data_IF_774645921818
#
_entry.id   IF_774645921818
#
_cell.length_a   1.000
_cell.length_b   1.000
_cell.length_c   1.000
_cell.angle_alpha   90.00
_cell.angle_beta   90.00
_cell.angle_gamma   90.00
#
_symmetry.space_group_name_H-M   'P 1'
#
loop_
_entity.id
_entity.type
_entity.pdbx_description
1 polymer ?
#
# COMPACT_ATOMS: atom_id res chain seq x y z
N UNK A 1 50.41 -6.85 -0.39
CA UNK A 1 48.96 -7.93 -1.15
C UNK A 1 47.67 -7.23 -0.93
N UNK A 2 46.72 -6.20 -1.04
CA UNK A 2 46.27 -6.25 -1.43
C UNK A 2 46.43 -5.17 -2.88
N UNK A 3 47.38 -4.76 -2.67
CA UNK A 3 47.90 -3.90 -4.53
C UNK A 3 47.87 -5.00 -5.08
N UNK A 4 47.77 -6.14 -5.59
CA UNK A 4 48.33 -7.53 -6.60
C UNK A 4 46.79 -8.30 -6.56
N UNK A 5 45.73 -7.84 -5.43
CA UNK A 5 44.37 -8.09 -5.50
C UNK A 5 43.51 -7.21 -6.26
N UNK A 6 43.50 -5.87 -6.22
CA UNK A 6 43.07 -4.98 -7.17
C UNK A 6 43.52 -4.71 -8.22
N UNK A 7 44.59 -4.83 -8.58
CA UNK A 7 45.24 -5.25 -9.82
C UNK A 7 44.94 -6.57 -10.59
N UNK A 8 44.17 -7.12 -10.24
CA UNK A 8 43.30 -8.10 -10.51
C UNK A 8 41.88 -8.18 -11.13
N UNK A 9 41.21 -7.11 -10.68
CA UNK A 9 40.09 -6.52 -11.08
C UNK A 9 39.86 -5.87 -12.35
N UNK A 10 38.93 -6.55 -13.38
CA UNK A 10 39.20 -5.95 -14.79
C UNK A 10 37.95 -5.07 -14.26
N UNK A 11 37.79 -4.16 -16.12
CA UNK A 11 36.97 -3.63 -16.06
C UNK A 11 35.55 -4.21 -16.58
N UNK A 12 35.69 -5.35 -16.54
CA UNK A 12 34.23 -6.23 -16.42
C UNK A 12 34.08 -6.85 -15.06
N UNK A 13 34.83 -7.12 -14.46
CA UNK A 13 34.31 -6.84 -12.77
C UNK A 13 33.80 -5.94 -12.29
N UNK A 14 33.87 -4.83 -12.70
CA UNK A 14 34.00 -3.57 -11.95
C UNK A 14 32.46 -2.89 -12.66
N UNK A 15 32.40 -3.76 -14.08
CA UNK A 15 30.71 -3.50 -14.68
C UNK A 15 30.06 -4.02 -13.77
N UNK A 16 30.07 -5.57 -13.61
CA UNK A 16 29.67 -6.19 -13.35
C UNK A 16 29.30 -5.76 -11.73
N UNK A 17 30.02 -5.23 -10.78
CA UNK A 17 30.03 -4.49 -9.19
C UNK A 17 28.82 -3.68 -9.36
N UNK A 18 29.10 -2.33 -10.58
CA UNK A 18 28.14 -1.59 -10.67
C UNK A 18 26.36 -2.14 -11.20
N UNK A 19 26.47 -3.15 -12.00
CA UNK A 19 25.28 -3.30 -12.22
C UNK A 19 24.74 -4.38 -11.23
N UNK A 20 25.42 -4.85 -10.50
CA UNK A 20 24.74 -5.72 -9.40
C UNK A 20 24.04 -4.82 -8.16
N UNK A 21 24.91 -3.54 -8.48
CA UNK A 21 24.69 -2.41 -6.88
C UNK A 21 23.61 -2.02 -7.27
N UNK A 22 23.58 -1.73 -8.53
CA UNK A 22 22.10 -1.07 -9.11
C UNK A 22 21.16 -1.76 -9.29
N UNK A 23 20.78 -3.11 -9.15
CA UNK A 23 20.24 -4.45 -9.40
C UNK A 23 19.81 -4.48 -7.75
N UNK A 24 20.59 -3.99 -7.20
CA UNK A 24 20.20 -4.80 -5.29
C UNK A 24 19.55 -3.26 -4.96
N UNK A 25 19.52 -2.48 -5.17
CA UNK A 25 19.32 -1.19 -4.60
C UNK A 25 17.84 -0.96 -4.35
N UNK A 26 16.97 -2.09 -4.95
CA UNK A 26 15.56 -1.13 -5.09
C UNK A 26 15.26 -2.84 -4.03
N UNK A 27 16.16 -3.75 -3.82
CA UNK A 27 16.01 -5.05 -2.91
C UNK A 27 16.04 -4.32 -1.04
N UNK A 28 17.35 -3.71 -1.43
CA UNK A 28 17.82 -2.63 -0.24
C UNK A 28 17.04 -1.54 0.29
N UNK A 29 16.54 -1.29 -0.64
CA UNK A 29 15.38 0.03 -0.05
C UNK A 29 13.50 -0.65 0.09
N UNK A 30 13.58 -1.70 -0.18
CA UNK A 30 12.51 -2.47 0.42
C UNK A 30 12.75 -3.06 1.91
N UNK A 31 14.05 -3.81 1.91
CA UNK A 31 14.47 -4.44 2.87
C UNK A 31 14.12 -3.04 4.39
N UNK A 32 14.58 -1.76 3.53
CA UNK A 32 14.66 -0.80 4.90
C UNK A 32 13.26 -0.20 4.78
N UNK A 33 12.32 -0.31 4.12
CA UNK A 33 10.77 0.00 4.11
C UNK A 33 10.30 -0.87 4.96
N UNK A 34 10.86 -2.35 5.00
CA UNK A 34 9.99 -3.25 6.14
C UNK A 34 10.77 -3.63 7.98
N UNK A 35 11.72 -3.42 7.55
CA UNK A 35 12.52 -3.64 8.68
C UNK A 35 13.53 -2.28 9.07
N UNK A 36 12.65 -1.36 9.12
CA UNK A 36 14.22 0.10 9.82
C UNK A 36 12.77 1.15 9.87
N UNK A 37 11.58 0.96 9.10
CA UNK A 37 10.48 2.48 9.02
C UNK A 37 9.64 2.26 10.76
N UNK A 38 9.00 2.76 11.04
CA UNK A 38 8.22 2.91 12.05
C UNK A 38 7.37 2.48 12.45
N UNK A 39 7.15 2.46 10.97
CA UNK A 39 5.58 1.93 10.95
C UNK A 39 5.10 1.26 9.90
N UNK A 40 5.86 0.30 9.69
CA UNK A 40 5.44 -0.95 8.70
C UNK A 40 3.95 -1.39 9.25
N UNK A 41 3.70 -1.62 7.81
CA UNK A 41 2.06 -2.65 8.07
C UNK A 41 2.29 -3.76 7.30
N UNK A 42 1.51 -4.64 7.25
CA UNK A 42 1.33 -5.80 6.62
C UNK A 42 0.55 -5.59 5.53
N UNK A 43 -0.05 -4.29 5.07
CA UNK A 43 -0.46 -3.67 3.86
C UNK A 43 0.23 -3.87 2.56
N UNK A 44 1.81 -3.23 3.40
CA UNK A 44 2.74 -3.07 2.24
C UNK A 44 3.44 -3.93 2.00
N UNK A 45 3.49 -5.15 2.23
CA UNK A 45 4.23 -6.71 1.83
C UNK A 45 3.79 -6.85 0.23
N UNK A 46 2.25 -6.99 0.15
CA UNK A 46 2.02 -7.11 -1.61
C UNK A 46 2.65 -5.97 -2.34
N UNK A 47 2.47 -4.44 -2.25
CA UNK A 47 2.77 -3.63 -2.80
C UNK A 47 4.18 -3.61 -3.47
N UNK A 48 5.36 -3.80 -1.67
CA UNK A 48 6.20 -4.40 -2.17
C UNK A 48 7.29 -5.24 -2.83
N UNK A 49 6.32 -6.48 -2.78
CA UNK A 49 6.64 -7.79 -3.44
C UNK A 49 6.42 -7.89 -5.11
N UNK A 50 5.33 -7.07 -5.35
CA UNK A 50 4.98 -6.64 -6.76
C UNK A 50 5.94 -5.76 -7.48
N UNK A 51 7.06 -4.66 -6.44
CA UNK A 51 8.33 -3.99 -6.88
C UNK A 51 9.06 -4.81 -7.17
N UNK A 52 9.26 -5.38 -6.45
CA UNK A 52 10.48 -6.33 -6.64
C UNK A 52 9.98 -7.25 -7.93
N UNK A 53 9.51 -7.95 -8.50
CA UNK A 53 9.15 -8.48 -9.25
C UNK A 53 9.31 -8.01 -10.65
N UNK A 54 8.55 -6.60 -10.72
CA UNK A 54 8.69 -5.80 -11.90
C UNK A 54 10.16 -5.54 -12.12
N UNK A 55 10.84 -5.34 -11.13
CA UNK A 55 12.59 -5.31 -10.30
C UNK A 55 13.70 -6.28 -11.36
N UNK A 56 13.02 -7.38 -10.95
CA UNK A 56 13.62 -8.84 -11.09
C UNK A 56 12.83 -9.37 -12.85
N UNK A 57 12.13 -9.03 -13.12
CA UNK A 57 11.18 -9.29 -14.49
C UNK A 57 13.14 -9.22 -15.82
N UNK A 58 13.03 -10.22 -16.41
CA UNK A 58 14.05 -10.27 -17.39
C UNK A 58 13.69 -9.10 -18.73
N UNK A 59 14.75 -8.29 -18.66
CA UNK A 59 14.50 -7.44 -19.94
C UNK A 59 15.36 -7.92 -21.05
N UNK A 60 14.94 -7.68 -22.19
CA UNK A 60 15.30 -7.82 -23.58
C UNK A 60 17.28 -7.49 -23.24
N UNK A 61 17.33 -6.25 -23.24
CA UNK A 61 18.85 -5.45 -22.75
C UNK A 61 19.44 -6.07 -21.77
N UNK A 62 19.25 -6.67 -20.79
CA UNK A 62 20.21 -7.42 -19.97
C UNK A 62 21.03 -7.97 -19.80
N UNK A 63 22.29 -7.57 -19.47
CA UNK A 63 23.36 -8.44 -19.59
C UNK A 63 23.22 -10.15 -19.15
N UNK A 64 24.06 -11.11 -19.80
CA UNK A 64 24.17 -12.17 -19.12
C UNK A 64 24.05 -12.35 -17.53
N UNK A 65 25.27 -11.81 -17.06
CA UNK A 65 25.18 -11.77 -15.60
C UNK A 65 23.72 -11.10 -14.89
N UNK A 66 23.24 -9.61 -15.26
CA UNK A 66 21.83 -9.19 -14.84
C UNK A 66 20.76 -10.44 -15.29
N UNK A 67 20.52 -11.11 -16.15
CA UNK A 67 19.84 -11.92 -16.07
C UNK A 67 19.38 -13.08 -14.92
N UNK A 68 20.93 -13.97 -15.13
CA UNK A 68 20.91 -15.03 -14.04
C UNK A 68 20.75 -14.42 -13.03
N UNK A 69 21.23 -13.13 -12.33
CA UNK A 69 20.60 -12.71 -10.61
C UNK A 69 19.54 -12.41 -10.53
N UNK A 70 19.07 -11.89 -11.83
CA UNK A 70 16.99 -11.88 -11.47
C UNK A 70 16.21 -12.56 -11.53
N UNK A 71 16.52 -13.86 -12.54
CA UNK A 71 16.38 -15.19 -12.15
C UNK A 71 16.44 -15.93 -10.90
N UNK A 72 18.01 -16.05 -10.29
CA UNK A 72 17.89 -16.61 -9.16
C UNK A 72 17.16 -16.31 -8.13
N UNK A 73 16.94 -14.68 -8.00
CA UNK A 73 16.55 -13.70 -7.11
C UNK A 73 14.87 -14.26 -7.08
N UNK A 74 14.74 -14.10 -8.49
CA UNK A 74 12.83 -13.85 -7.74
C UNK A 74 12.29 -16.05 -8.24
N UNK A 75 13.20 -16.61 -8.28
CA UNK A 75 13.06 -18.19 -8.52
C UNK A 75 12.92 -18.39 -6.76
N UNK A 76 13.98 -17.27 -5.94
CA UNK A 76 13.44 -17.56 -4.26
C UNK A 76 12.30 -16.61 -3.75
N UNK A 77 12.29 -15.82 -4.43
CA UNK A 77 10.94 -14.65 -3.88
C UNK A 77 9.97 -15.15 -4.09
N UNK A 78 9.38 -15.51 -5.18
CA UNK A 78 7.94 -16.13 -5.58
C UNK A 78 7.71 -17.20 -5.17
N UNK A 79 8.53 -17.99 -4.09
CA UNK A 79 7.88 -19.23 -3.12
C UNK A 79 7.09 -18.18 -1.94
N UNK A 80 7.64 -17.18 -1.72
CA UNK A 80 7.44 -15.96 -0.16
C UNK A 80 5.76 -16.04 -0.65
N UNK A 81 4.80 -16.11 0.49
CA UNK A 81 3.71 -16.07 1.00
C UNK A 81 2.87 -16.43 -0.13
N UNK A 82 2.95 -17.83 -0.31
CA UNK A 82 2.26 -18.37 -1.32
C UNK A 82 1.09 -19.31 -0.73
N UNK A 83 0.87 -19.32 0.26
CA UNK A 83 0.06 -19.65 1.00
C UNK A 83 -1.42 -19.04 1.25
N UNK A 84 -2.27 -20.08 0.82
CA UNK A 84 -4.07 -19.45 0.77
C UNK A 84 -4.27 -18.36 1.80
N UNK A 85 -3.77 -18.77 3.20
CA UNK A 85 -4.60 -17.85 4.48
C UNK A 85 -3.86 -16.68 4.36
N UNK A 86 -2.41 -16.84 4.35
CA UNK A 86 -1.07 -15.64 4.12
C UNK A 86 -1.50 -14.76 2.89
N UNK A 87 -2.01 -14.86 1.81
CA UNK A 87 -2.37 -14.38 0.64
C UNK A 87 -3.71 -13.27 1.28
N UNK A 88 -5.06 -14.28 1.81
CA UNK A 88 -6.43 -13.27 2.16
C UNK A 88 -5.88 -12.86 3.02
N UNK A 89 -5.06 -13.21 3.90
CA UNK A 89 -4.40 -11.85 4.89
C UNK A 89 -4.05 -10.60 4.69
N UNK A 90 -3.01 -11.06 3.73
CA UNK A 90 -2.35 -10.06 3.24
C UNK A 90 -3.04 -9.04 1.84
N UNK A 91 -3.58 -9.58 1.15
CA UNK A 91 -5.18 -8.90 0.25
C UNK A 91 -5.46 -8.11 1.19
N UNK A 92 -6.38 -8.10 2.57
CA UNK A 92 -7.01 -7.50 3.13
C UNK A 92 -6.44 -6.21 3.76
N UNK A 93 -4.73 -6.80 4.04
CA UNK A 93 -4.18 -5.81 4.84
C UNK A 93 -3.60 -4.31 3.93
N UNK A 94 -3.57 -4.95 2.71
CA UNK A 94 -3.21 -4.16 1.49
C UNK A 94 -4.40 -3.24 1.21
N UNK A 95 -5.83 -3.79 1.36
CA UNK A 95 -6.87 -2.71 0.69
C UNK A 95 -7.41 -1.95 2.09
N UNK A 96 -7.45 -2.44 3.28
CA UNK A 96 -7.46 -1.68 4.65
C UNK A 96 -6.19 -0.59 4.89
N UNK A 97 -5.33 -0.92 4.17
CA UNK A 97 -4.03 0.04 4.22
C UNK A 97 -4.33 1.28 2.99
N UNK A 98 -4.64 2.62 3.25
CA UNK A 98 -5.26 3.95 2.94
C UNK A 98 -3.97 4.63 2.07
N UNK A 99 -3.30 3.72 1.89
CA UNK A 99 -1.87 4.37 1.23
C UNK A 99 -1.97 3.55 -0.04
N UNK A 100 -2.47 2.29 0.15
CA UNK A 100 -2.54 0.95 -1.24
C UNK A 100 -3.65 0.95 -1.61
N UNK A 101 -5.29 1.47 -0.62
CA UNK A 101 -6.67 1.23 -1.38
C UNK A 101 -6.85 0.76 -2.44
N UNK A 102 -6.00 2.06 -3.61
CA UNK A 102 -6.49 2.02 -4.91
C UNK A 102 -5.87 1.06 -6.17
N UNK A 103 -4.36 0.46 -5.26
CA UNK A 103 -4.02 -0.32 -5.78
C UNK A 103 -4.29 -1.54 -5.88
N UNK A 104 -4.93 -2.25 -5.21
CA UNK A 104 -5.58 -3.85 -5.47
C UNK A 104 -7.28 -3.25 -5.24
N UNK A 105 -7.39 -3.56 -6.87
CA UNK A 105 -8.72 -4.04 -6.97
C UNK A 105 -9.63 -5.05 -6.95
N UNK A 106 -10.19 -5.41 -6.01
CA UNK A 106 -10.54 -6.77 -5.83
C UNK A 106 -11.50 -6.95 -5.01
N UNK A 107 -12.82 -6.73 -6.29
CA UNK A 107 -14.37 -6.87 -5.43
C UNK A 107 -14.81 -7.96 -4.17
N UNK A 108 -13.71 -9.13 -4.78
CA UNK A 108 -14.09 -10.44 -3.84
C UNK A 108 -13.46 -9.93 -2.30
N UNK A 109 -12.31 -9.91 -1.83
CA UNK A 109 -11.47 -8.95 -0.76
C UNK A 109 -12.38 -8.15 -0.38
N UNK A 110 -12.90 -6.99 -1.13
CA UNK A 110 -14.04 -6.30 -0.25
C UNK A 110 -15.01 -6.89 0.12
N UNK A 111 -15.46 -7.74 -0.46
CA UNK A 111 -17.17 -8.89 -0.03
C UNK A 111 -16.58 -9.38 0.92
N UNK A 112 -15.23 -9.52 1.26
CA UNK A 112 -15.10 -10.85 2.32
C UNK A 112 -15.08 -9.97 3.55
N UNK A 113 -14.36 -8.87 3.11
CA UNK A 113 -13.75 -7.98 4.77
C UNK A 113 -15.45 -7.37 5.22
N UNK A 114 -16.42 -7.16 3.88
CA UNK A 114 -17.63 -6.57 4.24
C UNK A 114 -18.33 -7.85 5.16
N UNK A 115 -18.64 -8.56 4.31
CA UNK A 115 -19.26 -10.14 4.85
C UNK A 115 -18.69 -10.08 6.54
N UNK A 116 -17.33 -10.24 6.49
CA UNK A 116 -16.20 -10.08 8.12
C UNK A 116 -16.89 -9.06 9.24
N UNK A 117 -16.59 -8.15 8.72
CA UNK A 117 -17.27 -6.56 9.41
C UNK A 117 -18.62 -7.29 9.66
N UNK A 118 -19.78 -7.45 8.96
CA UNK A 118 -21.19 -7.52 9.35
C UNK A 118 -21.61 -8.70 10.38
N UNK A 119 -20.65 -9.94 10.36
CA UNK A 119 -20.74 -11.01 11.31
C UNK A 119 -19.91 -10.48 12.56
N UNK A 120 -18.85 -9.62 12.71
CA UNK A 120 -18.31 -9.37 14.03
C UNK A 120 -19.46 -8.63 14.77
N UNK A 121 -20.33 -7.62 14.24
CA UNK A 121 -21.24 -6.73 14.61
C UNK A 121 -22.09 -7.11 15.15
N UNK A 122 -23.04 -8.34 14.01
CA UNK A 122 -24.03 -9.33 14.46
C UNK A 122 -23.85 -10.01 15.95
N UNK A 123 -22.64 -10.32 16.39
CA UNK A 123 -22.31 -11.37 17.52
C UNK A 123 -22.02 -10.33 18.68
N UNK A 124 -20.98 -8.95 18.48
CA UNK A 124 -20.75 -8.07 19.41
C UNK A 124 -22.49 -7.78 19.65
N UNK A 125 -23.58 -7.76 19.16
CA UNK A 125 -25.04 -7.17 19.25
C UNK A 125 -25.53 -8.18 20.37
N UNK A 126 -25.07 -9.44 20.31
CA UNK A 126 -25.60 -10.54 20.98
C UNK A 126 -25.10 -10.54 22.56
N UNK A 127 -24.10 -10.27 22.64
CA UNK A 127 -23.42 -10.17 24.03
C UNK A 127 -23.69 -8.54 25.14
N UNK A 128 -23.99 -7.90 24.71
CA UNK A 128 -24.89 -7.26 25.63
C UNK A 128 -25.70 -6.81 26.28
N UNK A 129 -26.03 -7.74 26.97
CA UNK A 129 -26.89 -7.24 28.30
C UNK A 129 -26.35 -6.75 29.44
N UNK A 130 -26.79 -5.46 29.98
CA UNK A 130 -26.34 -5.02 31.15
C UNK A 130 -25.29 -5.31 32.20
N UNK A 131 -24.39 -5.27 32.57
CA UNK A 131 -23.77 -5.33 33.56
C UNK A 131 -22.61 -3.97 33.80
N UNK A 132 -22.99 -3.12 34.83
CA UNK A 132 -22.74 -1.79 35.44
C UNK A 132 -21.02 -2.37 36.29
N UNK A 133 -20.13 -1.53 35.23
CA UNK A 133 -18.53 -1.91 36.17
C UNK A 133 -17.35 -0.82 35.62
N UNK A 134 -17.54 0.42 35.97
CA UNK A 134 -16.45 1.17 36.06
C UNK A 134 -15.48 1.37 35.61
N UNK A 135 -15.38 2.32 34.62
CA UNK A 135 -14.20 3.03 33.55
C UNK A 135 -13.21 3.32 34.96
N UNK A 136 -11.32 2.74 34.57
CA UNK A 136 -11.03 3.37 34.74
C UNK A 136 -9.58 3.44 33.82
N UNK A 137 -9.49 4.42 33.22
CA UNK A 137 -8.49 4.93 31.92
C UNK A 137 -7.30 4.68 32.99
N UNK A 138 -6.13 4.41 33.08
CA UNK A 138 -4.80 4.62 33.25
C UNK A 138 -4.01 5.84 32.10
N UNK A 139 -3.91 7.32 32.44
CA UNK A 139 -3.32 7.88 31.82
C UNK A 139 -1.76 7.49 31.84
N UNK A 140 -0.99 7.48 30.29
CA UNK A 140 -0.06 7.91 30.37
C UNK A 140 0.57 9.37 29.94
N UNK A 141 1.34 10.02 30.80
CA UNK A 141 1.47 11.04 31.48
C UNK A 141 2.19 12.20 30.08
N UNK A 142 1.32 13.91 30.34
CA UNK A 142 1.69 14.27 29.34
C UNK A 142 3.69 14.52 29.87
N UNK A 143 4.18 14.74 28.69
CA UNK A 143 5.71 15.50 27.94
C UNK A 143 5.30 16.73 28.06
N UNK A 144 5.54 17.41 28.88
CA UNK A 144 5.07 19.39 28.49
C UNK A 144 5.93 19.61 27.74
N UNK A 145 5.66 19.72 26.37
CA UNK A 145 6.35 20.54 25.11
C UNK A 145 6.43 22.22 25.48
N UNK A 146 6.99 22.46 26.20
CA UNK A 146 7.11 24.07 25.85
C UNK A 146 6.92 24.68 24.64
N UNK A 147 5.87 25.59 24.26
CA UNK A 147 5.76 26.13 23.41
C UNK A 147 6.50 27.54 23.24
N UNK A 148 7.67 27.54 22.05
CA UNK A 148 8.45 27.97 21.21
C UNK A 148 8.22 28.65 20.37
N UNK A 149 6.93 29.97 20.38
CA UNK A 149 6.97 30.59 19.35
C UNK A 149 8.34 31.06 18.41
N UNK A 150 8.21 30.39 17.45
CA UNK A 150 9.32 30.65 16.47
C UNK A 150 8.46 31.02 15.20
N UNK A 151 9.25 31.68 14.25
CA UNK A 151 8.85 32.42 12.94
C UNK A 151 8.95 31.78 12.01
N UNK A 152 7.76 31.19 11.71
CA UNK A 152 7.88 30.20 10.13
C UNK A 152 8.48 30.41 9.19
N UNK A 153 9.72 29.96 9.21
CA UNK A 153 10.81 29.58 8.47
C UNK A 153 10.39 27.82 7.69
N UNK A 154 10.09 28.05 6.62
CA UNK A 154 9.89 26.55 6.25
C UNK A 154 10.90 25.56 6.37
N UNK A 155 11.04 24.72 7.20
CA UNK A 155 11.81 23.51 7.20
C UNK A 155 12.30 23.00 6.43
N UNK A 156 13.36 22.72 5.90
CA UNK A 156 14.15 21.78 5.05
C UNK A 156 13.24 20.87 4.83
N UNK A 157 13.36 20.34 3.26
CA UNK A 157 12.70 19.31 3.11
C UNK A 157 13.14 17.81 3.63
N UNK A 158 12.06 17.40 4.53
CA UNK A 158 12.76 15.56 5.25
C UNK A 158 13.06 14.98 3.98
N UNK A 159 14.18 14.03 4.11
CA UNK A 159 15.08 13.02 3.68
C UNK A 159 13.29 12.01 3.68
N UNK A 160 13.24 11.51 2.36
CA UNK A 160 11.79 10.70 2.12
C UNK A 160 11.88 9.55 2.75
N UNK A 161 10.87 8.66 2.96
CA UNK A 161 11.28 7.52 4.07
C UNK A 161 11.71 6.40 2.79
N UNK A 162 11.91 5.19 3.15
CA UNK A 162 12.37 4.19 2.29
C UNK A 162 11.13 3.70 1.81
N UNK A 163 9.70 3.84 2.42
CA UNK A 163 9.05 3.38 1.80
C UNK A 163 8.64 4.60 1.10
N UNK A 164 8.51 5.42 1.06
CA UNK A 164 8.04 7.01 -0.04
C UNK A 164 9.30 6.86 -1.37
N UNK A 165 10.59 6.25 -0.76
CA UNK A 165 10.94 6.30 -2.35
C UNK A 165 10.54 5.54 -2.95
N UNK A 166 10.35 4.38 -2.74
CA UNK A 166 9.75 3.07 -3.46
C UNK A 166 8.46 2.99 -4.54
N UNK A 167 7.94 3.74 -3.52
CA UNK A 167 6.35 4.46 -4.97
C UNK A 167 6.68 5.62 -4.66
N UNK A 168 7.32 7.07 -5.22
CA UNK A 168 7.47 8.43 -5.40
C UNK A 168 6.90 7.78 -6.75
N UNK A 169 6.97 7.28 -7.34
CA UNK A 169 6.95 7.13 -9.19
C UNK A 169 5.25 7.61 -9.52
N UNK A 170 4.00 6.46 -8.87
CA UNK A 170 3.16 6.45 -8.55
C UNK A 170 2.62 7.21 -7.75
N UNK A 171 3.28 7.89 -6.23
CA UNK A 171 2.55 9.01 -5.93
C UNK A 171 2.40 10.24 -7.12
N UNK A 172 3.39 10.37 -7.56
CA UNK A 172 3.50 11.48 -8.72
C UNK A 172 2.57 11.38 -9.79
N UNK A 173 2.47 10.21 -10.16
CA UNK A 173 1.97 10.09 -10.98
C UNK A 173 0.00 9.88 -10.74
N UNK A 174 -0.23 9.91 -9.20
CA UNK A 174 -1.61 10.32 -8.59
C UNK A 174 -2.17 11.57 -8.53
N UNK A 175 -0.87 12.29 -8.09
CA UNK A 175 -0.67 13.70 -8.01
C UNK A 175 -1.58 14.52 -9.18
N UNK A 176 -0.38 14.06 -10.26
CA UNK A 176 -1.02 14.26 -11.79
C UNK A 176 -2.52 13.94 -12.20
N UNK A 177 -2.64 13.03 -11.87
CA UNK A 177 -4.41 12.96 -12.43
C UNK A 177 -5.56 13.59 -11.17
N UNK A 178 -4.73 14.04 -10.13
CA UNK A 178 -5.59 14.23 -8.86
C UNK A 178 -5.19 16.01 -9.54
N UNK A 179 -4.42 16.64 -10.22
CA UNK A 179 -4.66 18.21 -10.60
C UNK A 179 -5.33 18.27 -11.55
N UNK A 180 -5.22 16.62 -13.03
CA UNK A 180 -6.48 17.19 -13.81
C UNK A 180 -7.51 16.88 -13.81
N UNK A 181 -8.30 16.19 -13.18
CA UNK A 181 -9.48 16.50 -12.76
C UNK A 181 -10.47 17.70 -12.60
N UNK A 182 -11.53 17.74 -12.80
CA UNK A 182 -12.21 19.23 -12.32
C UNK A 182 -12.58 18.37 -11.05
N UNK A 183 -12.53 19.56 -9.90
CA UNK A 183 -12.97 19.71 -8.63
C UNK A 183 -15.02 19.74 -8.50
N UNK A 184 -15.00 18.41 -8.33
CA UNK A 184 -16.45 18.38 -8.45
C UNK A 184 -16.80 18.91 -6.97
N UNK A 185 -17.28 19.71 -7.06
CA UNK A 185 -17.94 20.28 -5.16
C UNK A 185 -18.94 19.43 -4.88
N UNK A 186 -18.65 19.37 -3.40
CA UNK A 186 -19.34 18.39 -2.72
C UNK A 186 -20.91 18.77 -2.51
N UNK A 187 -21.60 19.49 -3.76
CA UNK A 187 -23.03 20.23 -3.75
C UNK A 187 -23.33 19.66 -4.66
N UNK A 188 -22.94 19.00 -5.96
CA UNK A 188 -24.08 18.30 -7.01
C UNK A 188 -24.44 16.92 -6.63
N UNK A 189 -24.66 16.51 -5.71
CA UNK A 189 -24.85 14.97 -5.65
C UNK A 189 -26.22 15.28 -5.24
N UNK A 190 -27.00 15.60 -5.96
CA UNK A 190 -28.51 15.56 -5.80
C UNK A 190 -29.43 13.68 -5.96
N UNK A 191 -30.38 13.26 -4.78
CA UNK A 191 -30.67 12.09 -4.37
C UNK A 191 -31.85 11.86 -5.91
N UNK A 192 -31.47 10.96 -6.81
CA UNK A 192 -32.71 10.99 -7.69
C UNK A 192 -33.75 10.38 -6.30
N UNK A 193 -34.28 11.03 -6.29
CA UNK A 193 -35.40 10.59 -5.27
C UNK A 193 -36.88 9.90 -6.16
N UNK A 194 -37.23 9.23 -5.71
CA UNK A 194 -38.45 8.59 -5.72
C UNK A 194 -39.93 9.97 -5.71
N UNK A 195 -40.61 8.79 -7.56
CA UNK A 195 -41.79 9.61 -7.25
C UNK A 195 -42.40 10.28 -8.95
N UNK A 196 -43.08 9.74 -9.57
CA UNK A 196 -44.45 10.13 -9.56
C UNK A 196 -45.50 9.26 -10.23
N UNK A 197 -46.58 8.77 -9.35
CA UNK A 197 -47.77 8.25 -9.64
C UNK A 197 -48.60 8.93 -10.80
N UNK A 198 -48.63 8.03 -11.84
CA UNK A 198 -49.60 8.89 -12.31
C UNK A 198 -51.40 7.72 -12.42
N UNK A 199 -51.98 8.52 -11.58
CA UNK A 199 -53.51 7.52 -11.53
C UNK A 199 -53.76 8.18 -12.87
N UNK A 200 -54.74 7.26 -13.90
CA UNK A 200 -55.86 7.10 -14.84
C UNK A 200 -56.65 6.34 -14.20
N UNK A 201 -58.33 6.68 -13.83
CA UNK A 201 -59.49 5.81 -13.58
C UNK A 201 -60.04 5.64 -14.36
N UNK A 202 -60.54 4.46 -14.74
CA UNK A 202 -61.99 4.05 -15.13
C UNK A 202 -61.91 4.40 -17.03
N UNK A 203 -62.57 3.56 -18.00
CA UNK A 203 -64.09 2.47 -17.64
C UNK A 203 -64.18 1.76 -18.26
N UNK A 204 -64.95 0.80 -18.43
CA UNK A 204 -65.88 -0.94 -18.43
C UNK A 204 -65.91 -0.68 -19.89
N UNK A 205 -65.86 -1.98 -20.70
CA UNK A 205 -66.88 -2.54 -21.55
C UNK A 205 -66.63 -4.03 -22.14
N UNK A 206 -67.00 -4.88 -21.28
CA UNK A 206 -67.87 -6.13 -21.82
C UNK A 206 -67.19 -6.66 -23.18
N UNK A 207 -66.78 -7.79 -23.67
CA UNK A 207 -67.50 -8.96 -23.65
C UNK A 207 -66.60 -10.32 -23.71
#
# INVERSE_FOLDING_TARGET
MEKERLDRIGNEDLRKAEEFVHLMRKHYTSTLAVSSDKSATCGEILPILQKLEQQYTVQEGDSAFTRSIKENIWKDLSKRYQGTDIQRFLEEATILDPRFKYKVKSDAVCDRIREAAITANTVAARDELPGEGETQREGCEDGEEEEVEEHYALPPPSKKTALEELFEEEDNELQSIRESQPRLSLAQKEPEQLGNGEIRTEEDHNF
#
